data_IF_226734049082
#
_entry.id   IF_226734049082
#
_cell.length_a   1.000
_cell.length_b   1.000
_cell.length_c   1.000
_cell.angle_alpha   90.00
_cell.angle_beta   90.00
_cell.angle_gamma   90.00
#
_symmetry.space_group_name_H-M   'P 1'
#
loop_
_entity.id
_entity.type
_entity.pdbx_description
1 polymer ?
#
# COMPACT_ATOMS: atom_id res chain seq x y z
N UNK A 1 -2.04 57.05 16.74
CA UNK A 1 -2.64 55.49 16.87
C UNK A 1 -3.48 55.52 15.27
N UNK A 2 -2.77 54.81 14.28
CA UNK A 2 -3.69 54.65 12.89
C UNK A 2 -3.94 53.74 13.62
N UNK A 3 -5.53 53.47 13.25
CA UNK A 3 -6.59 52.84 13.66
C UNK A 3 -6.42 51.50 13.06
N UNK A 4 -6.77 49.99 12.12
CA UNK A 4 -6.59 49.23 11.86
C UNK A 4 -7.84 49.48 10.50
N UNK A 5 -7.35 49.45 9.27
CA UNK A 5 -8.18 49.16 8.46
C UNK A 5 -9.72 48.20 8.55
N UNK A 6 -10.92 48.30 7.71
CA UNK A 6 -12.04 47.82 8.07
C UNK A 6 -11.81 46.63 6.91
N UNK A 7 -11.02 46.41 5.94
CA UNK A 7 -10.88 45.30 5.33
C UNK A 7 -9.12 45.48 4.61
N UNK A 8 -8.77 44.47 4.14
CA UNK A 8 -7.28 44.41 4.14
C UNK A 8 -7.41 43.22 2.91
N UNK A 9 -6.54 43.41 1.83
CA UNK A 9 -6.20 42.60 0.59
C UNK A 9 -5.54 41.64 0.80
N UNK A 10 -5.86 39.84 -0.14
CA UNK A 10 -5.01 38.95 0.21
C UNK A 10 -3.10 39.41 -0.44
N UNK A 11 -2.18 39.03 -0.26
CA UNK A 11 -1.11 39.33 -1.01
C UNK A 11 -0.79 38.39 -2.03
N UNK A 12 -1.56 37.65 -2.23
CA UNK A 12 -1.10 36.58 -3.58
C UNK A 12 -2.30 36.78 -4.12
N UNK A 13 -3.66 36.86 -4.27
CA UNK A 13 -4.77 36.50 -5.07
C UNK A 13 -5.04 37.93 -4.91
N UNK A 14 -5.12 39.31 -4.25
CA UNK A 14 -6.07 40.52 -4.01
C UNK A 14 -7.39 40.43 -3.49
N UNK A 15 -7.81 39.23 -3.26
CA UNK A 15 -9.10 38.86 -2.32
C UNK A 15 -8.84 39.79 -0.63
N UNK A 16 -10.37 40.40 -0.42
CA UNK A 16 -10.39 41.38 0.44
C UNK A 16 -11.05 40.82 1.38
N UNK A 17 -10.60 41.18 2.94
CA UNK A 17 -10.96 40.14 4.09
C UNK A 17 -11.34 41.18 5.46
N UNK A 18 -12.21 41.19 5.98
CA UNK A 18 -12.39 41.96 7.00
C UNK A 18 -11.44 41.69 7.91
N UNK A 19 -11.02 43.08 8.50
CA UNK A 19 -9.48 43.10 9.40
C UNK A 19 -10.56 42.98 10.66
N UNK A 20 -10.36 42.00 11.55
CA UNK A 20 -10.37 41.63 12.88
C UNK A 20 -9.13 41.18 13.61
N UNK A 21 -9.27 42.04 14.84
CA UNK A 21 -8.22 42.32 15.99
C UNK A 21 -7.51 41.03 16.30
N UNK A 22 -8.27 39.48 16.14
CA UNK A 22 -7.92 38.81 16.90
C UNK A 22 -6.91 38.12 15.28
N UNK A 23 -6.69 38.27 14.24
CA UNK A 23 -6.13 37.97 13.24
C UNK A 23 -4.76 38.89 12.96
N UNK A 24 -4.60 39.45 14.33
CA UNK A 24 -3.26 40.13 13.93
C UNK A 24 -2.12 39.34 14.88
N UNK A 25 -0.82 38.94 13.94
CA UNK A 25 0.28 38.21 14.36
C UNK A 25 -0.09 36.97 14.23
N UNK A 26 -1.62 36.54 14.08
CA UNK A 26 -1.43 34.84 13.58
C UNK A 26 -1.84 34.76 12.30
N UNK A 27 -1.03 33.01 11.60
CA UNK A 27 -0.68 32.72 10.86
C UNK A 27 -2.01 32.37 9.75
N UNK A 28 -2.55 33.11 8.71
CA UNK A 28 -4.41 32.75 8.05
C UNK A 28 -4.25 32.52 6.84
N UNK A 29 -5.01 31.21 6.31
CA UNK A 29 -4.80 31.14 4.80
C UNK A 29 -6.15 31.60 4.40
N UNK A 30 -5.80 32.33 2.83
CA UNK A 30 -6.85 32.40 1.88
C UNK A 30 -7.75 31.68 1.39
N UNK A 31 -8.59 32.31 1.25
CA UNK A 31 -9.92 30.79 1.13
C UNK A 31 -9.89 30.94 -0.79
N UNK A 32 -9.29 32.32 -1.20
CA UNK A 32 -9.31 31.77 -2.88
C UNK A 32 -8.03 31.20 -2.72
N UNK A 33 -6.75 31.28 -2.52
CA UNK A 33 -5.63 30.98 -3.16
C UNK A 33 -5.10 29.63 -2.21
N UNK A 34 -5.64 29.85 -0.91
CA UNK A 34 -5.00 29.07 -0.21
C UNK A 34 -3.96 29.14 0.81
N UNK A 35 -3.18 29.70 0.45
CA UNK A 35 -2.27 30.00 0.91
C UNK A 35 -1.66 30.84 1.91
N UNK A 36 -0.83 30.74 2.96
CA UNK A 36 -0.86 31.12 4.34
C UNK A 36 0.03 32.82 4.21
N UNK A 37 -0.56 33.79 5.34
CA UNK A 37 0.28 35.09 5.37
C UNK A 37 0.05 35.28 6.68
N UNK A 38 0.78 36.40 7.28
CA UNK A 38 0.30 37.12 8.64
C UNK A 38 -0.23 38.50 8.16
N UNK A 39 -1.06 38.79 9.06
CA UNK A 39 -1.88 40.54 9.19
C UNK A 39 -0.73 41.10 10.16
N UNK A 40 -0.11 41.98 10.37
CA UNK A 40 0.54 43.27 10.24
C UNK A 40 -0.37 43.96 11.33
N UNK A 41 0.04 44.70 12.54
CA UNK A 41 -0.74 45.73 13.57
C UNK A 41 -1.29 47.14 12.88
N UNK A 42 -0.73 47.26 11.72
CA UNK A 42 -0.57 48.42 10.33
C UNK A 42 -1.90 47.77 9.25
N UNK A 43 -2.42 46.53 9.50
CA UNK A 43 -3.41 46.49 8.86
C UNK A 43 -2.79 45.54 7.34
N UNK A 44 -1.44 46.05 7.10
CA UNK A 44 -0.70 45.09 6.18
C UNK A 44 -0.66 43.51 6.07
N UNK A 45 -1.16 42.89 5.16
CA UNK A 45 -1.11 41.14 5.38
C UNK A 45 0.28 40.96 4.47
N UNK A 46 1.77 40.49 5.04
CA UNK A 46 2.66 39.91 4.38
C UNK A 46 2.91 38.55 4.37
N UNK A 47 3.52 38.25 3.31
CA UNK A 47 4.12 36.51 3.20
C UNK A 47 4.19 35.97 4.45
N UNK A 48 4.27 34.81 4.75
CA UNK A 48 4.54 33.56 6.09
C UNK A 48 6.27 33.35 5.70
N UNK A 49 6.71 33.88 4.43
CA UNK A 49 7.93 33.69 3.85
C UNK A 49 8.92 34.52 4.24
N UNK A 50 8.44 36.00 4.31
CA UNK A 50 9.10 37.08 4.66
C UNK A 50 8.94 37.66 6.16
N UNK A 51 8.18 37.24 6.57
CA UNK A 51 7.50 37.23 7.93
C UNK A 51 8.51 36.80 9.56
N UNK A 52 9.42 36.33 9.22
CA UNK A 52 10.34 36.23 10.68
C UNK A 52 11.49 36.71 10.50
N UNK A 53 11.77 37.86 11.13
CA UNK A 53 12.91 38.72 11.29
C UNK A 53 12.91 37.80 13.19
N UNK A 54 13.78 37.50 13.30
CA UNK A 54 14.13 36.68 14.92
C UNK A 54 13.68 35.67 15.27
N UNK A 55 13.49 34.50 14.71
CA UNK A 55 13.81 33.51 15.92
C UNK A 55 14.56 32.44 15.01
N UNK A 56 15.52 32.35 13.89
CA UNK A 56 16.42 31.44 13.70
C UNK A 56 18.13 31.93 13.97
N UNK A 57 18.38 31.85 14.69
CA UNK A 57 19.70 31.86 15.02
C UNK A 57 20.42 30.50 15.69
N UNK A 58 20.38 29.53 15.02
CA UNK A 58 21.65 28.67 15.31
C UNK A 58 22.07 28.24 13.67
N UNK A 59 23.08 28.73 13.62
CA UNK A 59 24.36 28.38 12.45
C UNK A 59 23.53 27.23 11.30
N UNK A 60 24.17 28.28 10.25
CA UNK A 60 24.84 27.41 9.11
C UNK A 60 25.59 28.63 8.42
N UNK A 61 26.80 28.62 8.72
CA UNK A 61 27.83 29.91 7.70
C UNK A 61 27.95 29.12 6.29
N UNK A 62 27.32 30.19 5.63
CA UNK A 62 27.33 29.71 3.84
C UNK A 62 27.70 30.70 3.45
N UNK A 63 29.52 30.84 3.07
CA UNK A 63 30.41 31.93 2.39
C UNK A 63 29.15 32.51 1.04
N UNK A 64 29.27 33.93 1.08
CA UNK A 64 28.41 34.56 -0.17
C UNK A 64 29.42 33.89 -1.44
N UNK A 65 28.51 33.88 -2.65
CA UNK A 65 29.19 33.68 -3.93
C UNK A 65 28.63 34.47 -4.93
N UNK A 66 29.13 35.43 -5.24
CA UNK A 66 28.39 36.64 -5.68
C UNK A 66 27.84 35.95 -7.19
N UNK A 67 26.84 35.73 -7.58
CA UNK A 67 26.65 35.97 -9.18
C UNK A 67 26.45 36.64 -9.74
N UNK A 68 27.15 36.86 -11.02
CA UNK A 68 27.12 37.73 -12.29
C UNK A 68 25.86 37.52 -12.89
N UNK A 69 25.40 39.17 -13.51
CA UNK A 69 24.17 39.57 -13.90
C UNK A 69 23.95 38.80 -15.60
N UNK A 70 22.83 38.22 -15.36
CA UNK A 70 21.88 37.50 -16.26
C UNK A 70 21.97 38.07 -17.36
N UNK A 71 22.54 37.04 -18.27
CA UNK A 71 22.38 37.44 -20.00
C UNK A 71 21.17 37.16 -20.64
N UNK A 72 20.97 38.12 -21.61
CA UNK A 72 19.61 37.96 -22.30
C UNK A 72 19.06 36.69 -23.08
N UNK A 73 18.04 35.88 -22.73
CA UNK A 73 17.66 34.94 -22.85
C UNK A 73 17.93 34.53 -25.09
N UNK A 74 18.34 33.31 -25.70
CA UNK A 74 18.56 33.15 -26.99
C UNK A 74 16.92 32.65 -28.02
N UNK A 75 16.86 34.05 -28.76
CA UNK A 75 16.35 33.72 -29.29
C UNK A 75 15.91 32.66 -30.53
N UNK A 76 14.63 31.81 -29.79
CA UNK A 76 14.23 30.20 -30.60
C UNK A 76 14.00 30.38 -31.78
N UNK A 77 14.85 30.22 -32.87
CA UNK A 77 14.30 30.14 -33.95
C UNK A 77 13.79 28.72 -34.08
N UNK A 78 12.00 28.80 -34.86
CA UNK A 78 11.54 27.47 -34.74
C UNK A 78 12.34 26.44 -36.13
N UNK A 79 12.24 25.22 -36.28
CA UNK A 79 12.75 24.63 -36.86
C UNK A 79 11.31 24.17 -37.57
N UNK A 80 11.60 24.40 -39.05
CA UNK A 80 10.42 23.99 -40.23
C UNK A 80 9.93 22.24 -39.79
N UNK A 81 8.59 22.41 -40.45
CA UNK A 81 8.36 21.06 -40.12
C UNK A 81 8.97 20.20 -40.99
N UNK A 82 9.22 18.96 -40.34
CA UNK A 82 10.09 17.64 -41.04
C UNK A 82 8.80 16.70 -41.61
N UNK A 83 9.08 16.68 -42.65
CA UNK A 83 8.21 15.68 -43.44
C UNK A 83 7.80 14.37 -42.82
N UNK A 84 6.92 13.63 -42.48
CA UNK A 84 6.12 12.44 -42.23
C UNK A 84 7.23 11.07 -43.18
N UNK A 85 7.76 10.22 -41.81
CA UNK A 85 8.36 8.73 -42.65
C UNK A 85 7.91 8.58 -43.46
N UNK A 86 8.38 7.32 -44.71
CA UNK A 86 7.17 6.57 -45.83
C UNK A 86 6.97 5.08 -44.60
N UNK A 87 5.66 4.86 -45.05
CA UNK A 87 5.05 3.33 -44.51
C UNK A 87 6.39 2.53 -44.55
N UNK A 88 6.32 2.23 -43.86
CA UNK A 88 7.49 0.62 -43.40
C UNK A 88 6.51 -0.20 -44.21
N UNK A 89 7.82 -1.13 -44.83
CA UNK A 89 7.61 -2.47 -45.45
C UNK A 89 7.03 -3.59 -44.72
N UNK A 90 5.85 -4.47 -44.97
CA UNK A 90 5.50 -5.52 -44.31
C UNK A 90 6.45 -6.45 -43.61
N UNK A 91 6.51 -6.84 -42.11
CA UNK A 91 7.78 -7.59 -41.80
C UNK A 91 7.00 -9.12 -42.14
N UNK A 92 8.15 -10.06 -42.64
CA UNK A 92 7.50 -11.51 -43.17
C UNK A 92 7.50 -12.23 -42.01
N UNK A 93 6.70 -12.85 -42.38
CA UNK A 93 5.85 -13.79 -40.73
C UNK A 93 7.02 -14.96 -40.25
N UNK A 94 6.33 -15.28 -39.15
CA UNK A 94 7.52 -15.75 -38.35
C UNK A 94 7.23 -17.37 -39.08
N UNK A 95 8.08 -18.06 -38.32
CA UNK A 95 8.24 -19.80 -38.71
C UNK A 95 7.53 -20.40 -37.30
N UNK A 96 6.76 -21.81 -38.01
CA UNK A 96 6.41 -21.89 -36.81
C UNK A 96 6.78 -23.26 -36.00
N UNK A 97 6.14 -22.76 -34.60
CA UNK A 97 7.28 -23.29 -33.78
C UNK A 97 7.35 -25.04 -33.62
N UNK A 98 8.14 -25.38 -33.36
CA UNK A 98 8.09 -27.05 -33.05
C UNK A 98 7.46 -27.24 -31.92
N UNK A 99 6.31 -28.54 -32.25
CA UNK A 99 5.62 -29.00 -31.16
C UNK A 99 6.50 -29.91 -29.89
N UNK A 100 6.77 -29.35 -28.81
CA UNK A 100 7.81 -30.43 -27.95
C UNK A 100 6.85 -31.58 -27.76
N UNK A 101 6.75 -32.67 -27.87
CA UNK A 101 6.49 -33.94 -27.24
C UNK A 101 7.19 -33.90 -25.17
N UNK A 102 5.75 -33.58 -24.47
CA UNK A 102 6.40 -33.95 -23.15
C UNK A 102 7.15 -35.22 -23.08
N UNK A 103 8.25 -35.50 -22.30
CA UNK A 103 9.13 -36.67 -22.03
C UNK A 103 8.27 -37.29 -20.60
N UNK A 104 7.64 -38.45 -20.61
CA UNK A 104 6.85 -39.17 -19.38
C UNK A 104 8.43 -39.61 -17.82
N UNK A 105 7.37 -38.84 -16.98
CA UNK A 105 7.96 -38.89 -15.87
C UNK A 105 8.29 -39.99 -15.36
N UNK A 106 9.10 -40.55 -14.98
CA UNK A 106 9.12 -42.31 -13.59
C UNK A 106 8.21 -42.13 -12.28
N UNK A 107 7.90 -42.89 -12.27
CA UNK A 107 6.93 -43.09 -10.87
C UNK A 107 7.68 -42.56 -9.71
N UNK A 108 7.84 -42.15 -8.83
CA UNK A 108 8.06 -41.48 -7.31
C UNK A 108 8.17 -42.77 -6.19
N UNK A 109 9.26 -43.05 -6.01
CA UNK A 109 9.76 -43.65 -4.84
C UNK A 109 8.60 -43.63 -3.36
N UNK A 110 8.19 -44.55 -2.70
CA UNK A 110 7.38 -44.20 -1.51
C UNK A 110 8.38 -43.66 -0.52
N UNK A 111 8.09 -42.87 0.53
CA UNK A 111 9.07 -42.58 1.71
C UNK A 111 9.20 -43.63 2.94
N UNK A 112 10.40 -43.41 3.13
CA UNK A 112 11.20 -44.40 4.12
C UNK A 112 10.47 -44.11 5.75
N UNK A 113 10.40 -45.34 6.51
CA UNK A 113 9.41 -45.17 7.76
C UNK A 113 9.87 -44.21 8.74
N UNK A 114 9.36 -43.36 9.27
CA UNK A 114 9.56 -42.46 10.83
C UNK A 114 10.40 -43.57 11.51
N UNK A 115 11.61 -43.83 12.31
CA UNK A 115 11.95 -43.80 13.61
C UNK A 115 11.43 -43.26 14.77
N UNK A 116 10.51 -43.51 15.71
CA UNK A 116 10.14 -42.81 16.89
C UNK A 116 11.04 -42.81 17.77
N UNK A 117 12.20 -41.90 18.00
CA UNK A 117 12.85 -41.01 19.15
C UNK A 117 12.42 -41.13 20.12
N UNK A 118 12.64 -41.81 21.13
CA UNK A 118 12.79 -41.91 22.41
C UNK A 118 13.54 -40.84 22.96
N UNK A 119 12.86 -40.07 23.80
CA UNK A 119 14.01 -38.65 24.66
C UNK A 119 13.38 -39.03 25.58
N UNK A 120 14.66 -39.57 26.80
CA UNK A 120 14.26 -39.33 27.99
C UNK A 120 13.83 -37.89 28.88
N UNK A 121 13.51 -38.15 29.85
CA UNK A 121 13.39 -37.13 30.89
C UNK A 121 14.38 -36.56 31.67
N UNK A 122 14.72 -35.43 31.58
CA UNK A 122 15.81 -34.81 32.42
C UNK A 122 15.51 -33.07 33.28
N UNK A 123 14.50 -32.74 33.80
CA UNK A 123 13.83 -31.78 34.16
C UNK A 123 14.18 -30.91 35.46
N UNK A 124 15.62 -30.55 35.56
CA UNK A 124 15.90 -29.62 36.98
C UNK A 124 15.18 -28.77 38.02
N UNK A 125 15.06 -29.47 38.73
CA UNK A 125 13.81 -28.41 40.28
C UNK A 125 13.79 -27.13 40.01
N UNK A 126 12.68 -26.56 40.23
CA UNK A 126 12.54 -24.87 40.51
C UNK A 126 12.46 -24.42 41.82
N UNK A 127 13.32 -23.87 42.01
CA UNK A 127 13.12 -23.33 43.87
C UNK A 127 11.78 -22.19 44.24
N UNK A 128 11.34 -22.40 45.34
CA UNK A 128 10.14 -22.68 45.66
C UNK A 128 9.97 -21.13 46.09
N UNK A 129 8.43 -20.36 45.93
CA UNK A 129 8.17 -19.00 46.21
C UNK A 129 8.47 -18.14 47.37
N UNK A 130 8.83 -17.36 47.86
CA UNK A 130 8.30 -16.53 48.95
C UNK A 130 7.03 -15.80 48.98
N UNK A 131 6.73 -15.72 50.04
CA UNK A 131 5.29 -15.10 50.58
C UNK A 131 4.97 -13.96 49.91
N UNK A 132 3.36 -13.19 49.55
CA UNK A 132 3.51 -12.08 49.56
C UNK A 132 2.32 -11.53 50.56
N UNK A 133 1.90 -10.67 51.03
CA UNK A 133 1.88 -9.87 51.78
C UNK A 133 -0.05 -9.74 51.33
N UNK A 134 -0.86 -9.76 52.18
CA UNK A 134 -2.35 -9.70 51.61
C UNK A 134 -3.25 -8.27 51.16
N UNK A 135 -3.44 -8.30 50.19
CA UNK A 135 -3.69 -7.48 48.92
C UNK A 135 -5.47 -6.95 49.57
N UNK A 136 -6.43 -6.26 50.01
CA UNK A 136 -7.44 -5.81 50.37
C UNK A 136 -8.43 -6.17 49.09
N UNK A 137 -9.50 -7.10 49.34
CA UNK A 137 -9.84 -7.63 48.71
C UNK A 137 -11.78 -6.78 48.68
N UNK A 138 -11.75 -6.71 47.43
CA UNK A 138 -12.87 -6.01 47.18
C UNK A 138 -13.66 -6.87 46.62
N UNK A 139 -15.31 -6.58 46.55
CA UNK A 139 -16.22 -7.54 46.52
C UNK A 139 -16.35 -8.04 45.22
N UNK A 140 -16.80 -9.38 44.03
CA UNK A 140 -16.46 -8.76 42.83
C UNK A 140 -18.15 -9.39 42.35
N UNK A 141 -19.50 -8.66 43.13
CA UNK A 141 -20.22 -8.74 42.85
C UNK A 141 -20.85 -7.69 41.27
N UNK A 142 -20.01 -6.22 41.37
CA UNK A 142 -20.28 -4.88 40.42
C UNK A 142 -20.05 -5.14 38.96
N UNK A 143 -18.79 -6.42 38.67
CA UNK A 143 -18.11 -6.15 36.93
C UNK A 143 -19.46 -7.55 36.02
N UNK A 144 -19.97 -8.21 36.82
CA UNK A 144 -20.93 -9.23 36.28
C UNK A 144 -22.23 -8.44 35.01
N UNK A 145 -22.91 -7.71 36.27
CA UNK A 145 -23.75 -7.28 35.33
C UNK A 145 -23.71 -6.27 34.22
N UNK A 146 -22.56 -5.12 34.22
CA UNK A 146 -22.16 -5.01 33.13
C UNK A 146 -21.89 -5.06 32.14
N UNK A 147 -21.27 -7.13 31.87
CA UNK A 147 -20.93 -7.74 30.97
C UNK A 147 -22.59 -8.09 30.05
N UNK A 148 -23.45 -8.54 31.40
CA UNK A 148 -24.83 -8.94 30.70
C UNK A 148 -25.48 -7.56 30.04
N UNK A 149 -25.41 -6.79 30.53
CA UNK A 149 -26.34 -5.38 29.65
C UNK A 149 -26.14 -5.19 28.43
N UNK A 150 -24.64 -5.22 28.20
CA UNK A 150 -23.96 -5.19 26.65
C UNK A 150 -24.49 -6.19 25.74
N UNK A 151 -24.50 -7.52 26.34
CA UNK A 151 -24.87 -8.67 25.30
C UNK A 151 -26.27 -8.51 24.84
N UNK A 152 -26.84 -8.20 25.67
CA UNK A 152 -28.58 -7.91 25.35
C UNK A 152 -28.94 -6.69 24.63
N UNK A 153 -27.96 -5.48 25.34
CA UNK A 153 -28.12 -4.55 24.03
C UNK A 153 -27.42 -4.83 22.26
N UNK A 154 -26.60 -5.91 22.44
CA UNK A 154 -26.27 -6.56 20.60
C UNK A 154 -27.30 -7.18 20.75
N UNK A 155 -27.64 -8.40 21.41
CA UNK A 155 -29.07 -9.09 20.27
C UNK A 155 -30.36 -8.42 19.97
N UNK A 156 -30.79 -7.01 20.87
CA UNK A 156 -31.68 -6.63 21.07
C UNK A 156 -31.25 -5.63 19.03
N UNK A 157 -30.02 -5.43 19.08
CA UNK A 157 -29.19 -4.63 17.84
C UNK A 157 -29.70 -5.81 16.75
N UNK A 158 -29.21 -6.66 17.12
CA UNK A 158 -28.73 -7.63 15.97
C UNK A 158 -30.80 -8.38 15.26
N UNK A 159 -31.63 -8.80 16.68
CA UNK A 159 -32.98 -8.41 16.34
C UNK A 159 -33.72 -7.40 15.46
N UNK A 160 -33.56 -5.94 15.63
CA UNK A 160 -34.06 -4.47 14.98
C UNK A 160 -33.23 -4.73 13.54
N UNK A 161 -31.83 -5.13 12.99
CA UNK A 161 -31.05 -4.95 11.59
C UNK A 161 -31.99 -6.06 11.07
N UNK A 162 -32.38 -7.11 11.72
CA UNK A 162 -32.68 -8.60 10.77
C UNK A 162 -34.03 -8.16 10.41
N UNK A 163 -35.19 -7.69 11.38
CA UNK A 163 -36.37 -6.90 10.79
C UNK A 163 -36.30 -6.09 9.73
N UNK A 164 -35.46 -4.71 9.87
CA UNK A 164 -35.30 -3.98 8.98
C UNK A 164 -35.00 -4.61 7.36
N UNK A 165 -33.91 -5.71 7.26
CA UNK A 165 -33.60 -6.46 6.55
C UNK A 165 -34.82 -7.50 6.04
N UNK A 166 -35.60 -7.56 6.28
CA UNK A 166 -36.83 -8.63 6.47
C UNK A 166 -37.93 -7.81 5.33
N UNK A 167 -37.85 -6.38 5.90
CA UNK A 167 -38.91 -5.37 5.39
C UNK A 167 -38.46 -5.17 3.75
N UNK A 168 -37.40 -4.60 4.09
CA UNK A 168 -36.86 -4.33 2.74
C UNK A 168 -36.45 -5.54 1.77
N UNK A 169 -36.73 -6.82 2.03
CA UNK A 169 -36.80 -8.00 1.06
C UNK A 169 -38.05 -7.99 0.48
N UNK A 170 -39.06 -7.82 2.14
CA UNK A 170 -40.62 -7.97 1.49
C UNK A 170 -41.05 -6.29 0.48
N UNK A 171 -40.52 -5.53 0.69
CA UNK A 171 -40.21 -4.65 -0.23
C UNK A 171 -39.78 -4.92 -1.75
N UNK A 172 -39.20 -5.39 -1.75
CA UNK A 172 -38.25 -5.89 -2.76
C UNK A 172 -39.48 -6.89 -3.74
N UNK A 173 -39.77 -7.16 -3.26
CA UNK A 173 -40.51 -8.58 -3.81
C UNK A 173 -41.81 -8.23 -4.01
N UNK A 174 -42.46 -7.32 -3.47
CA UNK A 174 -43.51 -6.81 -3.76
C UNK A 174 -43.42 -5.71 -5.04
N UNK A 175 -42.22 -5.22 -5.13
CA UNK A 175 -42.33 -4.44 -6.43
C UNK A 175 -41.99 -5.11 -7.89
N UNK A 176 -41.45 -6.61 -7.36
CA UNK A 176 -41.03 -7.37 -8.63
C UNK A 176 -42.82 -7.63 -9.07
N UNK A 177 -43.55 -8.23 -8.21
CA UNK A 177 -44.86 -8.74 -8.30
C UNK A 177 -45.64 -7.18 -8.75
N UNK A 178 -45.56 -6.93 -8.49
CA UNK A 178 -46.14 -5.27 -9.03
C UNK A 178 -46.10 -5.08 -10.42
N UNK A 179 -44.38 -4.78 -10.83
CA UNK A 179 -43.65 -4.76 -12.17
C UNK A 179 -44.38 -6.20 -13.19
N UNK A 180 -44.72 -7.52 -12.56
CA UNK A 180 -44.88 -8.94 -13.69
C UNK A 180 -46.34 -8.46 -13.64
N UNK A 181 -47.77 -7.66 -13.16
CA UNK A 181 -48.90 -7.67 -13.67
C UNK A 181 -49.11 -6.81 -14.62
N UNK A 182 -47.90 -5.24 -14.20
CA UNK A 182 -48.15 -4.65 -15.24
C UNK A 182 -47.81 -5.03 -17.01
N UNK A 183 -46.83 -5.44 -16.85
CA UNK A 183 -46.29 -6.19 -17.84
C UNK A 183 -47.04 -7.21 -18.55
N UNK A 184 -48.28 -7.76 -17.43
CA UNK A 184 -49.03 -8.42 -18.26
C UNK A 184 -50.44 -7.98 -18.63
N UNK A 185 -50.77 -6.80 -18.13
CA UNK A 185 -51.96 -6.31 -18.65
C UNK A 185 -51.33 -5.74 -20.29
N UNK A 186 -49.97 -4.75 -19.92
CA UNK A 186 -49.69 -4.53 -21.28
C UNK A 186 -49.56 -5.58 -22.76
N UNK A 187 -49.50 -6.32 -22.15
CA UNK A 187 -49.17 -7.74 -23.37
C UNK A 187 -50.92 -7.91 -24.17
N UNK A 188 -52.00 -7.99 -22.65
CA UNK A 188 -53.13 -8.56 -23.21
C UNK A 188 -53.65 -7.15 -24.12
N UNK A 189 -53.18 -5.97 -24.02
CA UNK A 189 -53.90 -5.13 -24.58
C UNK A 189 -53.10 -4.41 -25.86
N UNK A 190 -51.61 -5.11 -26.34
CA UNK A 190 -51.07 -5.02 -27.54
C UNK A 190 -51.41 -6.33 -28.38
N UNK A 191 -51.64 -7.12 -28.21
CA UNK A 191 -52.46 -8.32 -28.60
C UNK A 191 -53.58 -8.27 -29.18
N UNK A 192 -54.59 -6.80 -28.78
CA UNK A 192 -56.25 -7.16 -29.07
C UNK A 192 -55.86 -6.16 -30.64
N UNK A 193 -54.77 -5.75 -30.63
CA UNK A 193 -54.59 -4.44 -32.05
C UNK A 193 -54.26 -5.29 -33.33
N UNK A 194 -53.65 -6.17 -33.27
CA UNK A 194 -52.54 -7.07 -34.41
C UNK A 194 -52.79 -8.32 -35.38
N UNK A 195 -54.51 -7.88 -35.15
CA UNK A 195 -55.17 -9.19 -36.04
C UNK A 195 -56.32 -8.73 -36.81
N UNK A 196 -55.25 -7.65 -38.22
CA UNK A 196 -56.06 -7.50 -39.51
C UNK A 196 -55.01 -6.76 -40.56
N UNK A 197 -55.00 -7.87 -41.05
CA UNK A 197 -54.19 -7.63 -42.76
C UNK A 197 -53.23 -8.70 -43.04
N UNK A 198 -53.98 -9.71 -43.88
CA UNK A 198 -53.60 -10.49 -45.00
C UNK A 198 -53.51 -9.60 -46.26
N UNK A 199 -52.33 -9.98 -47.47
CA UNK A 199 -52.73 -10.66 -48.52
C UNK A 199 -51.46 -11.35 -48.92
N UNK A 200 -51.06 -12.44 -48.33
CA UNK A 200 -51.07 -13.51 -49.44
C UNK A 200 -50.09 -13.60 -50.94
N UNK A 201 -49.02 -14.43 -50.68
CA UNK A 201 -48.26 -14.55 -51.88
C UNK A 201 -47.86 -16.21 -51.75
N UNK A 202 -47.81 -16.75 -52.75
CA UNK A 202 -47.83 -18.40 -52.88
C UNK A 202 -46.25 -18.51 -52.90
N UNK A 203 -45.56 -19.21 -52.43
CA UNK A 203 -44.46 -20.40 -52.44
C UNK A 203 -45.14 -21.39 -51.74
N UNK A 204 -44.85 -22.43 -52.20
CA UNK A 204 -45.24 -23.88 -51.73
C UNK A 204 -43.80 -24.37 -50.82
N UNK A 205 -43.78 -24.13 -49.47
CA UNK A 205 -43.06 -24.31 -48.39
C UNK A 205 -43.67 -25.58 -47.39
N UNK A 206 -42.85 -26.11 -46.89
CA UNK A 206 -43.57 -26.99 -45.94
C UNK A 206 -44.21 -26.47 -44.57
N UNK A 207 -45.36 -27.13 -45.06
CA UNK A 207 -46.23 -26.33 -43.55
C UNK A 207 -45.68 -27.31 -42.06
N UNK A 208 -45.02 -26.89 -41.55
CA UNK A 208 -44.60 -27.39 -40.86
C UNK A 208 -45.53 -27.06 -39.67
N UNK A 209 -46.32 -27.65 -38.92
CA UNK A 209 -47.48 -27.62 -38.10
C UNK A 209 -47.00 -26.16 -37.02
N UNK A 210 -48.24 -25.55 -36.88
CA UNK A 210 -47.68 -24.37 -35.39
C UNK A 210 -47.42 -24.47 -34.41
N UNK A 211 -47.34 -26.17 -34.06
CA UNK A 211 -46.74 -26.58 -32.76
C UNK A 211 -44.94 -26.37 -32.83
N UNK A 212 -44.55 -26.80 -34.00
CA UNK A 212 -42.90 -27.06 -34.06
C UNK A 212 -42.75 -25.57 -33.43
N UNK A 213 -43.33 -24.26 -34.28
CA UNK A 213 -42.68 -23.07 -34.04
C UNK A 213 -42.80 -22.46 -32.64
N UNK A 214 -43.61 -22.97 -31.70
CA UNK A 214 -43.82 -22.44 -30.35
C UNK A 214 -42.93 -23.24 -29.70
N UNK A 215 -42.71 -24.60 -29.37
CA UNK A 215 -41.53 -25.50 -29.17
C UNK A 215 -40.53 -24.87 -29.91
N UNK A 216 -40.13 -24.35 -30.73
CA UNK A 216 -38.65 -23.63 -31.48
C UNK A 216 -38.74 -22.35 -30.68
N UNK A 217 -39.34 -21.71 -30.30
CA UNK A 217 -39.11 -20.16 -29.20
C UNK A 217 -38.80 -20.62 -28.32
N UNK A 218 -39.46 -22.01 -27.22
CA UNK A 218 -39.44 -21.76 -26.09
C UNK A 218 -37.99 -22.69 -25.71
N UNK A 219 -37.22 -23.44 -26.72
CA UNK A 219 -36.19 -23.66 -26.79
C UNK A 219 -34.94 -22.04 -27.09
N UNK A 220 -35.39 -21.66 -27.78
CA UNK A 220 -34.65 -20.32 -28.16
C UNK A 220 -34.20 -19.89 -27.24
N UNK A 221 -35.42 -19.79 -26.23
CA UNK A 221 -35.65 -18.93 -24.73
C UNK A 221 -34.84 -19.15 -24.00
N UNK A 222 -34.85 -20.48 -24.03
CA UNK A 222 -34.20 -21.27 -22.99
C UNK A 222 -32.50 -21.40 -22.65
N UNK A 223 -32.28 -21.61 -24.16
CA UNK A 223 -30.73 -21.41 -24.62
C UNK A 223 -30.16 -20.26 -24.78
N UNK A 224 -30.82 -19.19 -24.74
CA UNK A 224 -30.58 -17.62 -24.81
C UNK A 224 -30.64 -17.58 -23.03
N UNK A 225 -30.99 -18.22 -22.05
CA UNK A 225 -31.63 -17.98 -20.81
C UNK A 225 -30.19 -18.20 -20.10
N UNK A 226 -29.71 -19.76 -20.46
CA UNK A 226 -28.59 -20.76 -20.23
C UNK A 226 -27.16 -19.62 -20.59
N UNK A 227 -27.53 -19.56 -22.37
CA UNK A 227 -26.32 -18.43 -22.78
C UNK A 227 -26.11 -17.02 -21.46
N UNK A 228 -27.03 -16.42 -21.50
CA UNK A 228 -26.81 -15.19 -20.73
C UNK A 228 -25.93 -15.78 -18.94
N UNK A 229 -26.92 -16.48 -18.44
CA UNK A 229 -26.37 -17.53 -17.33
C UNK A 229 -24.67 -17.81 -17.22
N UNK A 230 -24.35 -18.62 -18.25
CA UNK A 230 -23.32 -19.10 -18.69
C UNK A 230 -22.25 -17.36 -18.35
N UNK A 231 -22.80 -16.68 -19.66
CA UNK A 231 -21.79 -15.41 -19.41
C UNK A 231 -21.72 -14.86 -18.64
N UNK A 232 -22.59 -14.42 -17.32
CA UNK A 232 -22.68 -13.49 -16.12
C UNK A 232 -21.75 -14.68 -15.40
N UNK A 233 -21.79 -15.72 -15.75
CA UNK A 233 -21.02 -16.58 -14.34
C UNK A 233 -19.64 -16.56 -14.90
N UNK A 234 -19.37 -16.55 -16.00
CA UNK A 234 -18.03 -16.04 -16.62
C UNK A 234 -17.62 -14.77 -15.89
N UNK A 235 -17.91 -13.92 -16.60
CA UNK A 235 -17.89 -13.20 -15.92
C UNK A 235 -17.62 -12.79 -14.35
N UNK A 236 -18.68 -13.32 -13.61
CA UNK A 236 -18.01 -13.33 -12.49
C UNK A 236 -17.03 -13.86 -11.67
N UNK A 237 -16.68 -14.99 -12.43
CA UNK A 237 -15.66 -15.98 -12.63
C UNK A 237 -14.23 -14.94 -12.76
N UNK A 238 -14.46 -14.10 -14.11
CA UNK A 238 -13.34 -13.31 -14.44
C UNK A 238 -12.80 -12.35 -13.30
N UNK A 239 -14.13 -11.63 -12.81
CA UNK A 239 -14.29 -10.47 -11.64
C UNK A 239 -13.54 -10.96 -10.23
N UNK A 240 -13.86 -12.55 -9.85
CA UNK A 240 -13.12 -13.19 -8.92
C UNK A 240 -11.84 -13.52 -8.95
N UNK A 241 -11.00 -13.75 -10.03
CA UNK A 241 -9.89 -14.21 -10.49
C UNK A 241 -9.18 -12.74 -10.93
N UNK A 242 -9.96 -11.98 -10.79
CA UNK A 242 -9.35 -10.36 -11.35
C UNK A 242 -8.93 -9.95 -9.89
N UNK A 243 -8.96 -10.48 -8.39
CA UNK A 243 -8.50 -10.62 -7.44
C UNK A 243 -7.02 -10.21 -7.58
N UNK A 244 -6.07 -9.38 -8.17
CA UNK A 244 -4.74 -9.00 -8.53
C UNK A 244 -4.24 -9.56 -7.11
N UNK A 245 -2.87 -10.34 -7.15
CA UNK A 245 -2.10 -11.03 -6.75
C UNK A 245 -1.93 -9.33 -5.12
N UNK A 246 -1.96 -8.04 -5.54
CA UNK A 246 -1.95 -7.03 -5.50
C UNK A 246 -2.72 -6.65 -4.60
N UNK A 247 -4.24 -7.04 -4.38
CA UNK A 247 -4.87 -6.97 -3.49
C UNK A 247 -5.25 -8.20 -2.58
N UNK A 248 -4.93 -9.29 -2.65
CA UNK A 248 -4.72 -10.56 -1.91
C UNK A 248 -3.39 -9.90 -1.11
N UNK A 249 -2.29 -9.42 -1.32
CA UNK A 249 -1.13 -9.24 -0.30
C UNK A 249 -1.55 -8.05 0.80
N UNK A 250 -2.87 -7.28 -0.03
CA UNK A 250 -3.08 -6.36 1.87
C UNK A 250 -3.76 -6.66 2.25
N UNK A 251 -5.57 -8.10 1.94
CA UNK A 251 -5.81 -8.56 2.62
C UNK A 251 -5.05 -9.82 3.48
N UNK A 252 -4.01 -9.93 3.04
CA UNK A 252 -3.13 -11.03 3.74
C UNK A 252 -2.44 -10.10 5.21
N UNK A 253 -1.94 -8.98 4.59
CA UNK A 253 -1.42 -8.16 5.82
C UNK A 253 -2.29 -7.61 6.55
N UNK A 254 -3.58 -7.32 6.17
CA UNK A 254 -4.93 -6.72 7.44
C UNK A 254 -5.58 -7.42 7.80
N UNK A 255 -5.06 -8.93 7.39
CA UNK A 255 -6.00 -10.19 7.60
C UNK A 255 -6.30 -9.99 9.55
N UNK A 256 -6.90 -10.69 10.50
CA UNK A 256 -7.51 -10.79 11.53
C UNK A 256 -6.44 -11.59 12.46
N UNK A 257 -6.21 -11.10 13.19
CA UNK A 257 -5.09 -11.82 14.16
C UNK A 257 -5.55 -12.95 15.11
N UNK A 258 -5.49 -13.98 15.35
CA UNK A 258 -5.97 -14.57 16.86
C UNK A 258 -5.91 -13.78 18.16
N UNK A 259 -7.29 -14.01 18.69
CA UNK A 259 -7.46 -13.75 19.74
C UNK A 259 -5.90 -13.31 21.28
N UNK A 260 -5.61 -14.99 20.61
CA UNK A 260 -4.26 -14.91 21.62
C UNK A 260 -3.60 -13.74 21.22
N UNK A 261 -2.80 -13.45 20.01
CA UNK A 261 -1.68 -12.63 19.53
C UNK A 261 -2.22 -11.10 19.43
N UNK A 262 -3.74 -10.68 19.30
CA UNK A 262 -4.27 -9.56 19.16
C UNK A 262 -4.34 -8.97 20.88
N UNK A 263 -3.21 -9.05 21.23
CA UNK A 263 -2.77 -8.06 22.73
C UNK A 263 -1.17 -7.48 22.39
N UNK A 264 -0.99 -6.42 22.95
CA UNK A 264 0.52 -5.57 22.81
C UNK A 264 1.43 -6.57 24.00
N UNK A 265 2.61 -6.71 22.84
CA UNK A 265 3.04 -5.83 21.94
C UNK A 265 2.85 -7.05 20.81
N UNK A 266 2.23 -8.48 21.31
CA UNK A 266 2.22 -9.37 19.82
C UNK A 266 1.66 -8.95 19.03
N UNK A 267 0.37 -8.37 18.43
CA UNK A 267 0.05 -7.95 17.79
C UNK A 267 0.72 -6.84 16.21
N UNK A 268 1.53 -6.53 17.17
CA UNK A 268 2.48 -5.78 16.39
C UNK A 268 3.38 -6.52 15.71
N UNK A 269 4.12 -7.44 16.30
CA UNK A 269 4.85 -8.04 15.93
C UNK A 269 4.41 -9.09 14.68
N UNK A 270 3.05 -9.63 15.25
CA UNK A 270 2.41 -11.09 13.95
C UNK A 270 1.73 -10.01 12.61
N UNK A 271 1.60 -8.95 12.74
CA UNK A 271 0.86 -7.87 11.76
C UNK A 271 2.36 -7.64 10.85
N UNK A 272 3.29 -7.14 11.37
CA UNK A 272 4.89 -7.02 10.75
C UNK A 272 4.92 -8.21 10.26
N UNK A 273 4.84 -9.04 10.72
CA UNK A 273 5.93 -10.90 10.00
C UNK A 273 5.13 -10.75 9.00
N UNK A 274 4.03 -10.13 8.09
CA UNK A 274 3.23 -10.05 7.06
C UNK A 274 3.90 -9.09 6.26
N UNK A 275 5.03 -7.75 6.57
CA UNK A 275 5.12 -7.13 6.13
C UNK A 275 7.00 -8.07 5.27
N UNK A 276 7.37 -6.94 4.48
CA UNK A 276 8.84 -7.18 4.05
C UNK A 276 9.58 -6.83 4.84
N UNK A 277 9.32 -6.06 5.73
CA UNK A 277 10.34 -5.52 6.73
C UNK A 277 9.35 -5.01 8.25
N UNK A 278 10.52 -5.36 9.10
CA UNK A 278 10.01 -5.06 11.10
C UNK A 278 10.43 -4.04 10.80
N UNK A 279 11.51 -3.13 10.51
CA UNK A 279 12.21 -1.51 10.61
C UNK A 279 12.79 -1.18 9.67
N UNK A 280 13.29 -0.52 9.45
CA UNK A 280 14.14 0.01 8.43
C UNK A 280 14.45 1.71 8.84
N UNK A 281 15.68 2.16 8.30
CA UNK A 281 16.62 3.93 8.34
C UNK A 281 14.90 4.67 8.27
N UNK A 282 14.27 4.48 6.81
CA UNK A 282 13.52 5.30 6.90
C UNK A 282 11.84 4.82 7.65
N UNK A 283 11.57 4.13 8.47
CA UNK A 283 10.60 3.74 9.11
C UNK A 283 11.25 2.69 10.45
N UNK A 284 11.45 3.70 11.03
CA UNK A 284 12.32 3.04 12.66
C UNK A 284 11.17 2.06 12.99
N UNK A 285 9.88 2.29 12.95
CA UNK A 285 8.44 1.39 13.96
C UNK A 285 8.61 0.57 12.99
N UNK A 286 8.47 0.21 12.06
CA UNK A 286 7.99 -0.29 10.51
C UNK A 286 6.84 0.04 10.07
N UNK A 287 6.42 -0.51 9.02
CA UNK A 287 4.68 -0.26 8.92
C UNK A 287 3.87 -0.43 9.96
N UNK A 288 3.32 0.89 9.88
CA UNK A 288 1.85 1.13 10.85
C UNK A 288 1.24 -0.52 10.65
N UNK A 289 0.67 -0.71 11.72
CA UNK A 289 -0.33 -2.33 12.03
C UNK A 289 -1.55 -1.75 11.45
N UNK A 290 -2.18 -2.16 10.41
CA UNK A 290 -3.69 -2.22 9.89
C UNK A 290 -4.78 -3.32 10.45
N UNK A 291 -5.42 -3.29 10.92
CA UNK A 291 -6.67 -3.79 11.02
C UNK A 291 -7.57 -4.05 9.87
N UNK A 292 -7.82 -3.27 9.23
CA UNK A 292 -8.88 -2.76 8.15
C UNK A 292 -8.41 -1.83 6.92
N UNK A 293 -8.01 -2.12 5.62
CA UNK A 293 -7.48 -1.17 4.70
C UNK A 293 -9.03 -1.07 3.60
N UNK A 294 -9.80 -0.49 4.08
CA UNK A 294 -10.77 0.11 2.98
C UNK A 294 -10.33 0.97 2.15
N UNK A 295 -11.20 1.02 0.80
CA UNK A 295 -11.04 2.06 -0.19
C UNK A 295 -9.83 1.85 -0.87
N UNK A 296 -8.91 0.89 -0.70
CA UNK A 296 -7.33 1.11 -1.73
C UNK A 296 -7.64 1.22 -3.56
N UNK A 297 -6.96 2.56 -3.51
CA UNK A 297 -6.58 2.39 -4.58
C UNK A 297 -4.70 2.26 -5.59
N UNK A 298 -4.86 1.74 -6.51
CA UNK A 298 -3.66 1.09 -6.77
C UNK A 298 -3.15 2.79 -7.91
N UNK A 299 -2.08 2.64 -7.55
CA UNK A 299 -1.39 3.53 -8.59
C UNK A 299 -0.38 2.78 -9.20
N UNK A 300 0.04 3.14 -10.94
CA UNK A 300 1.33 2.33 -11.46
C UNK A 300 2.20 2.10 -10.76
N UNK A 301 2.52 0.63 -11.83
CA UNK A 301 3.74 -0.07 -10.91
C UNK A 301 5.32 0.63 -11.70
N UNK A 302 5.77 0.87 -10.76
CA UNK A 302 7.09 0.93 -11.36
C UNK A 302 8.44 0.18 -11.28
N UNK A 303 9.12 -0.21 -11.38
CA UNK A 303 10.74 -1.00 -11.20
C UNK A 303 11.41 -0.86 -11.54
N UNK A 304 12.63 -0.92 -10.57
CA UNK A 304 13.82 -1.05 -10.11
C UNK A 304 14.50 -2.32 -10.46
N UNK A 305 15.69 -1.96 -11.73
CA UNK A 305 15.75 -3.37 -12.20
C UNK A 305 17.75 -2.97 -11.49
N UNK A 306 17.74 -4.57 -10.93
CA UNK A 306 19.14 -4.63 -9.76
C UNK A 306 19.95 -5.53 -10.41
N UNK A 307 19.76 -6.24 -11.55
CA UNK A 307 20.49 -6.69 -12.15
C UNK A 307 21.77 -6.15 -12.68
N UNK A 308 21.84 -4.98 -13.38
CA UNK A 308 22.56 -4.20 -13.59
C UNK A 308 23.54 -3.18 -12.27
N UNK A 309 23.20 -3.19 -10.93
CA UNK A 309 23.60 -3.02 -10.01
C UNK A 309 25.03 -4.30 -9.23
N UNK A 310 24.91 -5.05 -10.14
CA UNK A 310 25.47 -6.35 -9.13
C UNK A 310 26.99 -6.28 -8.71
N UNK A 311 27.43 -5.74 -9.41
CA UNK A 311 28.64 -4.82 -9.67
C UNK A 311 29.11 -3.75 -7.81
N UNK A 312 27.70 -2.90 -7.87
CA UNK A 312 27.59 -2.14 -6.73
C UNK A 312 27.55 -2.92 -5.27
N UNK A 313 26.87 -4.09 -5.06
CA UNK A 313 26.58 -4.97 -4.94
C UNK A 313 27.30 -5.79 -3.78
N UNK A 314 28.51 -6.29 -4.90
CA UNK A 314 29.43 -7.09 -4.80
C UNK A 314 30.60 -6.09 -3.48
N UNK A 315 30.30 -5.03 -3.84
CA UNK A 315 31.14 -3.60 -2.56
C UNK A 315 31.02 -4.11 -1.25
N UNK A 316 29.95 -4.46 -1.00
CA UNK A 316 29.02 -4.36 -0.18
C UNK A 316 28.92 -5.71 0.51
N UNK A 317 29.17 -6.68 -0.28
CA UNK A 317 29.55 -8.38 0.24
C UNK A 317 30.61 -8.48 1.64
N UNK A 318 29.25 -8.83 2.41
CA UNK A 318 29.38 -9.24 4.43
C UNK A 318 29.63 -7.92 5.00
N UNK A 319 29.16 -6.87 4.41
CA UNK A 319 29.02 -5.15 5.39
C UNK A 319 28.08 -5.65 5.42
N UNK A 320 27.54 -4.13 6.30
CA UNK A 320 26.00 -3.97 6.93
C UNK A 320 26.05 -2.61 7.62
N UNK A 321 25.08 -1.82 7.40
CA UNK A 321 24.86 -0.20 7.36
C UNK A 321 25.14 -0.26 8.73
N UNK A 322 26.01 0.78 9.47
CA UNK A 322 26.19 1.65 10.85
C UNK A 322 25.55 2.86 10.63
N UNK A 323 24.21 2.94 10.92
CA UNK A 323 23.99 4.41 10.63
C UNK A 323 24.15 5.47 11.24
N UNK A 324 24.78 5.62 12.64
CA UNK A 324 25.39 6.06 13.15
C UNK A 324 26.82 6.97 12.61
N UNK A 325 27.27 5.74 12.39
CA UNK A 325 28.90 6.11 11.11
C UNK A 325 28.36 6.61 9.84
N UNK A 326 27.22 6.21 8.99
CA UNK A 326 26.82 6.51 7.50
C UNK A 326 28.07 5.15 7.05
N UNK A 327 28.42 4.40 7.58
CA UNK A 327 29.33 3.66 7.06
C UNK A 327 28.94 2.18 6.96
N UNK A 328 29.05 1.55 5.19
CA UNK A 328 28.94 0.02 5.46
C UNK A 328 30.04 -0.66 5.83
N UNK A 329 29.99 -1.40 7.00
CA UNK A 329 30.90 -2.39 7.88
C UNK A 329 30.84 -3.30 8.01
N UNK A 330 31.74 -4.04 8.38
CA UNK A 330 31.78 -5.78 8.63
C UNK A 330 31.10 -6.44 10.49
N UNK A 331 30.29 -6.96 10.27
CA UNK A 331 29.53 -6.80 11.94
C UNK A 331 30.23 -6.84 13.56
N UNK A 332 31.64 -7.38 12.89
CA UNK A 332 32.31 -7.72 14.39
C UNK A 332 33.61 -6.91 13.98
N UNK A 333 33.44 -5.45 12.98
CA UNK A 333 34.51 -4.46 13.13
C UNK A 333 33.93 -2.94 13.50
N UNK A 334 32.87 -3.24 13.75
CA UNK A 334 31.85 -1.69 14.24
C UNK A 334 32.62 -1.43 15.44
N UNK A 335 32.29 -1.72 16.72
CA UNK A 335 33.49 -0.86 17.82
C UNK A 335 35.02 -0.61 17.31
N UNK A 336 35.64 -1.33 16.53
CA UNK A 336 36.75 -1.10 16.04
C UNK A 336 36.64 0.65 14.82
N UNK A 337 35.62 0.40 14.27
CA UNK A 337 35.60 1.60 13.29
C UNK A 337 35.54 2.98 14.01
N UNK A 338 34.53 2.46 15.28
CA UNK A 338 33.82 3.69 15.91
C UNK A 338 35.08 4.52 16.82
N UNK A 339 35.93 3.82 17.43
CA UNK A 339 37.28 4.05 17.80
C UNK A 339 38.32 4.86 17.38
N UNK A 340 38.20 3.97 15.99
CA UNK A 340 39.53 4.74 14.99
C UNK A 340 38.95 5.81 13.89
N UNK A 341 37.14 6.23 14.47
CA UNK A 341 36.76 7.54 13.92
C UNK A 341 36.65 8.27 15.11
N UNK A 342 36.85 8.11 16.29
CA UNK A 342 36.85 9.01 17.38
C UNK A 342 37.72 10.21 17.12
N UNK A 343 36.55 11.52 17.34
CA UNK A 343 37.15 13.08 16.91
C UNK A 343 37.70 12.97 15.31
N UNK A 344 38.00 12.12 14.25
CA UNK A 344 37.72 12.50 13.02
C UNK A 344 36.94 12.66 11.75
N UNK A 345 37.18 12.96 11.22
CA UNK A 345 35.72 13.01 9.80
C UNK A 345 36.79 13.27 8.56
N UNK A 346 36.16 12.73 7.26
CA UNK A 346 36.67 12.96 6.31
C UNK A 346 37.61 12.13 5.28
N UNK A 347 38.48 12.91 5.10
CA UNK A 347 39.81 11.80 4.54
C UNK A 347 40.58 11.45 5.81
N UNK A 348 40.83 12.30 7.35
CA UNK A 348 41.20 11.53 8.43
C UNK A 348 40.69 10.21 8.91
N UNK A 349 39.39 10.13 8.93
CA UNK A 349 38.42 9.01 9.30
C UNK A 349 38.64 7.89 8.17
N UNK A 350 38.82 8.46 7.16
CA UNK A 350 39.07 7.57 5.87
C UNK A 350 40.78 6.76 6.40
N UNK A 351 41.34 7.50 6.46
CA UNK A 351 42.81 7.16 6.94
C UNK A 351 43.24 6.11 8.26
N UNK A 352 42.40 6.86 8.73
CA UNK A 352 42.15 5.96 10.35
C UNK A 352 41.12 4.68 10.18
N UNK A 353 40.35 4.23 9.28
CA UNK A 353 40.20 3.18 9.09
C UNK A 353 40.95 2.33 8.53
N UNK A 354 41.80 2.89 7.14
CA UNK A 354 42.94 2.05 6.52
C UNK A 354 43.91 1.19 7.43
N UNK A 355 44.04 2.29 8.16
CA UNK A 355 45.29 2.59 9.52
C UNK A 355 45.01 0.86 10.06
N UNK A 356 43.43 1.20 10.74
CA UNK A 356 42.93 0.18 11.57
C UNK A 356 42.56 -0.98 11.09
N UNK A 357 42.67 -1.18 9.77
CA UNK A 357 42.42 -2.62 8.42
C UNK A 357 41.13 -2.75 8.54
N UNK A 358 40.54 -1.61 9.05
CA UNK A 358 38.66 -1.87 8.89
C UNK A 358 38.46 -1.79 7.36
N UNK A 359 37.72 -2.64 6.92
CA UNK A 359 36.93 -2.08 5.88
C UNK A 359 35.85 -1.56 5.54
N UNK A 360 35.50 -0.31 4.97
CA UNK A 360 34.43 0.37 4.96
C UNK A 360 34.11 0.92 3.57
N UNK A 361 32.80 0.97 3.53
CA UNK A 361 32.30 1.81 2.51
C UNK A 361 31.58 3.35 2.58
N UNK A 362 31.46 4.75 2.13
CA UNK A 362 31.05 5.48 2.89
C UNK A 362 29.50 4.98 2.22
N UNK A 363 28.56 5.08 3.04
CA UNK A 363 27.09 5.24 2.37
C UNK A 363 26.85 6.49 1.44
N UNK A 364 26.97 7.60 2.07
CA UNK A 364 26.72 8.34 0.71
C UNK A 364 27.73 8.34 -1.17
N UNK A 365 28.67 8.14 -0.89
CA UNK A 365 29.56 7.84 -1.54
C UNK A 365 29.24 6.53 -2.44
N UNK A 366 28.57 5.48 -1.63
CA UNK A 366 28.06 4.35 -2.57
C UNK A 366 26.44 4.47 -3.01
N UNK A 367 25.84 5.20 -2.34
CA UNK A 367 24.37 5.83 -3.15
C UNK A 367 24.56 6.85 -4.16
N UNK A 368 25.82 7.67 -4.41
CA UNK A 368 26.25 8.39 -5.84
C UNK A 368 26.47 7.30 -6.65
N UNK A 369 26.75 6.18 -6.61
CA UNK A 369 27.28 5.07 -7.45
C UNK A 369 26.05 4.19 -8.15
N UNK A 370 25.02 4.30 -7.54
CA UNK A 370 24.01 3.43 -7.72
C UNK A 370 22.89 4.01 -8.99
N UNK A 371 23.37 5.17 -9.17
CA UNK A 371 22.87 6.53 -10.54
C UNK A 371 21.04 5.99 -10.11
N UNK A 372 20.14 5.58 -8.89
CA UNK A 372 18.93 5.71 -8.93
C UNK A 372 18.42 6.93 -8.25
N UNK A 373 16.79 7.53 -8.97
CA UNK A 373 16.65 7.83 -8.17
C UNK A 373 16.30 7.92 -6.45
N UNK A 374 16.40 9.09 -6.22
CA UNK A 374 16.45 9.01 -4.29
C UNK A 374 15.66 8.24 -3.78
N UNK A 375 14.29 8.59 -4.33
CA UNK A 375 12.87 7.53 -3.56
C UNK A 375 13.62 5.70 -3.67
N UNK A 376 14.25 5.56 -4.91
CA UNK A 376 14.47 4.10 -5.38
C UNK A 376 15.28 3.27 -4.65
N UNK A 377 16.24 4.38 -4.75
CA UNK A 377 17.57 4.14 -3.91
C UNK A 377 17.60 4.17 -1.95
N UNK A 378 16.55 4.97 -1.59
CA UNK A 378 16.06 4.67 0.04
C UNK A 378 15.20 3.19 -0.01
N UNK A 379 14.60 3.00 -1.20
CA UNK A 379 14.16 1.61 -0.95
C UNK A 379 14.92 0.50 -0.56
N UNK A 380 15.73 1.08 -1.25
CA UNK A 380 16.87 -0.38 -1.80
C UNK A 380 17.48 -0.67 -0.28
N UNK A 381 18.29 1.09 -0.22
CA UNK A 381 18.25 1.36 1.05
C UNK A 381 18.16 0.47 2.38
N UNK A 382 16.36 0.82 2.86
CA UNK A 382 15.90 -0.04 3.61
C UNK A 382 15.67 -1.18 3.39
N UNK A 383 15.59 -1.88 2.38
CA UNK A 383 15.95 -4.00 2.30
C UNK A 383 16.92 -3.88 2.60
N UNK A 384 18.37 -3.48 2.97
CA UNK A 384 19.77 -3.50 3.10
C UNK A 384 19.69 -3.58 4.72
N UNK A 385 19.06 -2.25 4.98
CA UNK A 385 19.72 -1.78 6.32
C UNK A 385 18.51 -2.45 7.15
N UNK A 386 17.22 -2.74 6.76
CA UNK A 386 16.22 -3.09 7.96
C UNK A 386 16.24 -4.38 8.41
N UNK A 387 15.17 -4.59 9.43
CA UNK A 387 15.15 -5.43 10.10
C UNK A 387 13.94 -6.72 9.43
N UNK A 388 14.70 -8.02 9.26
CA UNK A 388 13.73 -8.73 8.53
C UNK A 388 12.53 -8.87 9.33
N UNK A 389 10.90 -9.74 9.01
CA UNK A 389 10.51 -10.31 10.20
C UNK A 389 10.67 -11.69 10.86
N UNK A 390 10.54 -12.11 11.99
CA UNK A 390 10.77 -13.64 11.91
C UNK A 390 10.26 -14.89 11.50
N UNK A 391 10.96 -15.28 10.67
CA UNK A 391 10.79 -16.56 10.04
C UNK A 391 10.40 -16.08 8.46
N UNK A 392 10.59 -14.40 8.16
CA UNK A 392 10.51 -14.02 6.98
C UNK A 392 12.25 -13.93 6.41
N UNK A 393 11.67 -13.84 4.93
CA UNK A 393 13.39 -13.64 4.17
C UNK A 393 13.91 -12.90 4.60
N UNK A 394 15.68 -12.93 5.01
CA UNK A 394 16.22 -11.69 5.10
C UNK A 394 16.91 -11.41 4.03
N UNK A 395 16.46 -10.50 3.28
CA UNK A 395 16.76 -9.67 2.09
C UNK A 395 18.41 -9.66 2.21
N UNK A 396 18.66 -8.90 3.21
CA UNK A 396 20.33 -8.01 3.27
C UNK A 396 21.19 -9.62 3.45
N UNK A 397 20.63 -10.52 4.38
CA UNK A 397 21.30 -11.73 4.20
C UNK A 397 21.61 -12.25 2.56
N UNK A 398 20.58 -12.64 1.96
CA UNK A 398 20.85 -13.15 0.37
C UNK A 398 21.57 -12.22 -0.25
N UNK A 399 21.68 -11.29 -0.42
CA UNK A 399 21.51 -10.10 -1.38
C UNK A 399 23.56 -9.81 -0.75
N UNK A 400 24.19 -9.56 0.38
CA UNK A 400 24.98 -9.30 0.80
C UNK A 400 25.98 -10.57 1.25
N UNK A 401 25.51 -11.70 1.69
CA UNK A 401 26.03 -12.75 2.26
C UNK A 401 26.47 -13.58 1.07
N UNK A 402 25.07 -13.98 0.16
CA UNK A 402 24.89 -14.96 -0.43
C UNK A 402 25.26 -14.85 -1.66
N UNK A 403 25.12 -13.26 -2.08
CA UNK A 403 25.65 -12.22 -3.57
C UNK A 403 24.77 -13.18 -4.53
N UNK A 404 23.13 -13.44 -4.27
CA UNK A 404 21.74 -13.55 -4.64
C UNK A 404 21.39 -12.25 -5.21
N UNK A 405 22.00 -11.75 -6.49
CA UNK A 405 20.96 -10.27 -7.32
C UNK A 405 19.76 -11.01 -7.85
N UNK A 406 18.74 -10.61 -7.29
CA UNK A 406 17.41 -10.38 -7.90
C UNK A 406 17.69 -9.53 -9.29
N UNK A 407 16.85 -10.17 -10.33
CA UNK A 407 16.59 -9.41 -11.63
C UNK A 407 16.44 -8.19 -11.17
N UNK A 408 14.91 -8.23 -10.87
CA UNK A 408 14.36 -6.36 -10.37
C UNK A 408 12.99 -6.80 -9.20
N UNK A 409 12.92 -5.25 -8.52
CA UNK A 409 11.89 -5.15 -7.96
C UNK A 409 10.73 -4.67 -8.21
N UNK A 410 9.82 -4.98 -7.87
CA UNK A 410 8.28 -4.17 -8.64
C UNK A 410 7.66 -3.90 -7.72
N UNK A 411 7.28 -2.38 -7.51
CA UNK A 411 7.06 -1.67 -6.45
C UNK A 411 5.28 -1.05 -6.83
N UNK A 412 4.74 -1.14 -6.24
CA UNK A 412 3.20 -0.50 -6.46
C UNK A 412 2.88 -0.08 -5.51
N UNK A 413 2.99 1.69 -5.66
CA UNK A 413 2.00 2.38 -4.62
C UNK A 413 0.77 1.78 -4.18
N UNK A 414 0.15 2.18 -3.09
CA UNK A 414 -1.39 2.52 -3.21
C UNK A 414 -1.58 3.35 -1.49
N UNK A 415 -3.07 3.49 -1.46
CA UNK A 415 -3.64 4.60 -0.65
C UNK A 415 -4.86 4.67 -0.82
N UNK A 416 -5.54 5.17 0.34
CA UNK A 416 -6.81 5.14 0.56
C UNK A 416 -7.50 6.22 1.62
N UNK A 417 -8.47 6.29 1.38
CA UNK A 417 -9.27 7.07 2.08
C UNK A 417 -9.76 7.18 3.45
N UNK A 418 -10.24 5.68 3.90
CA UNK A 418 -10.34 5.14 4.97
C UNK A 418 -9.46 4.10 5.68
N UNK A 419 -8.80 4.03 6.85
CA UNK A 419 -7.99 2.88 6.89
C UNK A 419 -8.61 2.76 9.20
N UNK A 420 -8.42 1.54 9.15
CA UNK A 420 -8.52 1.65 10.40
C UNK A 420 -6.78 0.52 11.04
N UNK A 421 -6.38 2.10 11.21
CA UNK A 421 -4.86 1.83 12.22
C UNK A 421 -4.77 1.75 13.01
N UNK A 422 -3.07 0.80 14.06
CA UNK A 422 -3.15 0.85 15.28
C UNK A 422 -1.84 1.01 15.50
N UNK A 423 -1.84 2.58 16.27
CA UNK A 423 -0.28 3.06 16.22
C UNK A 423 0.12 2.80 17.70
N UNK A 424 1.16 2.55 17.96
CA UNK A 424 2.19 2.02 18.92
C UNK A 424 2.98 3.49 19.73
N UNK A 425 2.14 3.67 20.59
CA UNK A 425 2.80 4.87 21.70
C UNK A 425 3.67 4.34 21.98
N UNK A 426 4.10 3.06 21.91
CA UNK A 426 5.61 2.37 23.29
C UNK A 426 4.62 2.60 24.54
N UNK A 427 3.52 2.19 24.27
CA UNK A 427 2.69 1.47 25.75
C UNK A 427 1.67 1.01 25.50
N UNK A 428 0.82 -0.14 26.15
CA UNK A 428 -0.55 -0.61 25.74
C UNK A 428 -1.70 0.53 26.40
N UNK A 429 -2.66 0.46 25.87
CA UNK A 429 -2.64 -0.01 24.25
C UNK A 429 -2.45 0.46 23.29
N UNK A 430 -2.82 -0.57 21.82
CA UNK A 430 -2.28 0.41 20.60
C UNK A 430 -3.51 1.39 20.74
N UNK A 431 -3.55 2.52 20.23
CA UNK A 431 -3.84 3.47 19.57
C UNK A 431 -4.54 3.35 18.24
N UNK A 432 -5.93 3.22 18.26
CA UNK A 432 -7.08 3.22 16.75
C UNK A 432 -6.92 4.35 16.40
N UNK A 433 -6.79 4.14 15.04
CA UNK A 433 -7.26 5.65 14.40
C UNK A 433 -7.95 5.38 13.23
N UNK A 434 -8.60 5.83 12.98
CA UNK A 434 -9.35 6.18 11.30
C UNK A 434 -8.58 7.28 10.28
N UNK A 435 -8.74 6.73 9.31
CA UNK A 435 -7.99 8.03 8.31
C UNK A 435 -7.67 7.53 7.51
N UNK A 436 -7.32 8.38 6.28
CA UNK A 436 -6.44 8.50 5.11
C UNK A 436 -4.71 7.64 5.46
N UNK A 437 -4.92 7.15 3.93
CA UNK A 437 -3.11 6.10 4.55
C UNK A 437 -2.66 5.98 3.16
N UNK A 438 -1.33 5.97 3.08
CA UNK A 438 -0.58 5.31 1.89
C UNK A 438 0.65 4.39 2.20
N UNK A 439 1.16 3.56 1.19
CA UNK A 439 1.71 2.61 1.14
C UNK A 439 2.26 1.90 0.28
N UNK A 440 3.50 0.81 0.33
CA UNK A 440 4.48 0.95 -1.10
C UNK A 440 4.16 -0.99 -1.15
N UNK A 441 3.19 -1.42 -1.79
CA UNK A 441 3.57 -3.24 -2.06
C UNK A 441 5.55 -2.95 -3.01
N UNK A 442 5.88 -4.25 -2.56
CA UNK A 442 7.25 -4.90 -3.23
C UNK A 442 6.50 -5.94 -3.37
N UNK A 443 7.38 -6.68 -4.78
CA UNK A 443 7.74 -7.97 -4.85
C UNK A 443 8.77 -8.15 -5.97
N UNK A 444 9.63 -9.48 -5.50
CA UNK A 444 10.86 -8.84 -5.39
C UNK A 444 10.93 -10.19 -6.96
N UNK A 445 11.33 -10.01 -8.25
CA UNK A 445 11.56 -11.30 -9.56
C UNK A 445 12.97 -11.56 -9.86
N UNK A 446 13.40 -12.74 -9.63
CA UNK A 446 14.17 -13.73 -9.84
C UNK A 446 14.51 -14.87 -9.16
N UNK A 447 15.45 -15.67 -9.80
CA UNK A 447 15.19 -16.97 -9.59
C UNK A 447 15.51 -16.79 -8.16
N UNK A 448 14.66 -18.42 -7.56
CA UNK A 448 14.49 -18.31 -6.01
C UNK A 448 14.16 -17.25 -5.55
N UNK A 449 13.90 -15.97 -5.45
CA UNK A 449 12.83 -14.85 -4.55
C UNK A 449 11.41 -15.43 -4.79
N UNK A 450 10.81 -15.18 -3.74
CA UNK A 450 9.36 -15.29 -3.63
C UNK A 450 8.63 -14.35 -4.29
N UNK A 451 7.44 -14.41 -5.39
CA UNK A 451 7.39 -13.82 -6.08
C UNK A 451 5.62 -13.29 -5.68
N UNK A 452 5.94 -13.42 -4.46
CA UNK A 452 4.58 -12.86 -3.68
C UNK A 452 4.59 -11.45 -3.30
N UNK A 453 3.44 -10.60 -3.86
CA UNK A 453 3.57 -9.28 -3.42
C UNK A 453 3.71 -9.23 -1.71
N UNK A 454 3.81 -8.19 -0.89
CA UNK A 454 3.78 -7.70 0.53
C UNK A 454 4.22 -6.51 0.64
N UNK A 455 3.67 -6.14 1.39
CA UNK A 455 3.70 -4.59 2.16
C UNK A 455 5.52 -4.19 2.80
N UNK A 456 5.86 -3.37 1.98
CA UNK A 456 7.03 -2.97 2.37
C UNK A 456 7.16 -1.63 3.33
N UNK A 457 5.87 -0.76 3.00
CA UNK A 457 5.83 0.44 4.07
C UNK A 457 4.18 0.65 4.07
N UNK A 458 3.40 0.93 4.89
CA UNK A 458 2.23 1.58 5.79
C UNK A 458 2.43 3.08 6.72
N UNK A 459 1.78 4.29 6.00
CA UNK A 459 1.58 4.88 7.08
C UNK A 459 0.54 5.54 6.89
N UNK A 460 -0.34 6.15 8.41
CA UNK A 460 -1.49 7.16 8.10
C UNK A 460 -0.83 8.34 7.58
N UNK A 461 -1.71 9.31 6.66
CA UNK A 461 -1.79 10.39 6.05
C UNK A 461 -2.25 11.34 7.66
N UNK A 462 -1.25 11.76 8.21
CA UNK A 462 -1.88 12.77 9.41
C UNK A 462 -3.12 14.24 8.42
N UNK A 463 -3.90 13.98 9.18
CA UNK A 463 -5.23 14.79 8.99
C UNK A 463 -4.69 16.34 9.81
#
# INVERSE_FOLDING_TARGET
MSGLPATFPCPWCAMSYPAKPVLVGKPVRCKGCKSAFVLQADGVATKVEDAIPGLNTVSKTATAFTLPAAEPPPVVVRPAPVAPPPPAAAAPAPPPVPVVVPKPVPPRAPPPPVEDDVLDLDAPAAPAPTPKTPESVRPPSQRLSRKSEKTERLAEARAQMSAQLAEVAAKAANSEAAKREERKSERLTKSAVASSAKPQVTQSTAVLSGHGERTHREYTLWWVGLGVAALVGLLLLVVANLRSEVRAAIDVYAAPVASSENRYPALGEVVRSRAWLQSAPSMLLGPEIATDLADVSFSSERSIQLASLSANFAELKGLRLDPELGLWIAPGDSEKARTAIAERTGAEAARALASARVRAVNHQAWLAKLNLPEEDAKIVVDLLAGTCPRGGEDFAKRLLDAGEVPERLRLRPFAGGSGELRLDPGRPPYRAMKGPYEGLLLRVDGPGWPSSWRVLYLRSLKN
#
